data_IF_702819085752
#
_entry.id   IF_702819085752
#
_cell.length_a   1.000
_cell.length_b   1.000
_cell.length_c   1.000
_cell.angle_alpha   90.00
_cell.angle_beta   90.00
_cell.angle_gamma   90.00
#
_symmetry.space_group_name_H-M   'P 1'
#
loop_
_entity.id
_entity.type
_entity.pdbx_description
1 polymer ?
#
# COMPACT_ATOMS: atom_id res chain seq x y z
N UNK A 1 18.80 55.86 -27.76
CA UNK A 1 17.97 54.75 -27.24
C UNK A 1 19.31 53.58 -27.11
N UNK A 2 19.99 53.46 -25.69
CA UNK A 2 20.94 52.50 -25.61
C UNK A 2 20.56 50.90 -25.08
N UNK A 3 20.14 50.03 -25.95
CA UNK A 3 19.64 48.76 -25.41
C UNK A 3 20.20 48.43 -24.71
N UNK A 4 20.18 48.15 -23.46
CA UNK A 4 20.89 47.29 -22.25
C UNK A 4 20.69 46.23 -22.99
N UNK A 5 21.72 45.56 -23.30
CA UNK A 5 22.02 44.53 -23.28
C UNK A 5 22.62 43.62 -21.98
N UNK A 6 21.97 42.73 -21.60
CA UNK A 6 22.20 42.57 -20.48
C UNK A 6 23.12 40.73 -20.87
N UNK A 7 23.66 41.04 -21.04
CA UNK A 7 24.72 39.89 -21.48
C UNK A 7 25.27 38.78 -20.00
N UNK A 8 24.01 37.88 -19.87
CA UNK A 8 24.68 36.89 -19.05
C UNK A 8 25.94 36.29 -18.98
N UNK A 9 26.82 36.79 -17.98
CA UNK A 9 28.05 36.44 -17.66
C UNK A 9 27.91 34.72 -17.30
N UNK A 10 28.35 34.27 -18.02
CA UNK A 10 28.60 32.35 -18.10
C UNK A 10 29.45 32.50 -17.06
N UNK A 11 29.67 31.56 -16.23
CA UNK A 11 30.36 30.71 -15.06
C UNK A 11 30.88 30.00 -15.46
N UNK A 12 32.12 29.70 -15.41
CA UNK A 12 32.97 28.07 -15.88
C UNK A 12 32.81 27.15 -14.64
N UNK A 13 32.22 27.50 -13.62
CA UNK A 13 31.65 26.73 -12.50
C UNK A 13 30.79 27.14 -11.53
N UNK A 14 29.75 26.00 -11.98
CA UNK A 14 28.48 26.18 -11.23
C UNK A 14 28.63 26.05 -9.50
N UNK A 15 28.27 26.87 -8.73
CA UNK A 15 28.65 26.43 -7.02
C UNK A 15 27.77 24.94 -6.47
N UNK A 16 28.46 24.54 -5.59
CA UNK A 16 27.74 23.26 -5.28
C UNK A 16 26.25 23.08 -4.80
N UNK A 17 26.29 24.52 -3.93
CA UNK A 17 24.36 24.22 -3.55
C UNK A 17 23.26 24.77 -4.98
N UNK A 18 23.86 25.57 -5.52
CA UNK A 18 23.35 25.27 -6.52
C UNK A 18 22.51 23.96 -7.89
N UNK A 19 23.72 23.45 -8.03
CA UNK A 19 23.54 22.45 -8.22
C UNK A 19 23.26 20.82 -7.29
N UNK A 20 23.25 21.15 -5.83
CA UNK A 20 22.36 20.40 -5.06
C UNK A 20 20.93 20.82 -5.09
N UNK A 21 20.65 22.19 -4.88
CA UNK A 21 18.77 22.22 -4.98
C UNK A 21 18.37 22.63 -6.49
N UNK A 22 19.20 22.57 -7.52
CA UNK A 22 18.60 22.19 -8.67
C UNK A 22 18.15 20.20 -8.98
N UNK A 23 18.91 19.68 -7.74
CA UNK A 23 19.17 18.12 -8.46
C UNK A 23 18.08 17.80 -7.28
N UNK A 24 18.03 18.32 -5.82
CA UNK A 24 16.55 18.32 -4.94
C UNK A 24 15.27 18.47 -5.67
N UNK A 25 15.27 19.53 -6.34
CA UNK A 25 14.07 19.89 -7.05
C UNK A 25 13.65 18.46 -8.13
N UNK A 26 14.25 18.75 -8.89
CA UNK A 26 14.08 17.45 -9.63
C UNK A 26 14.02 16.07 -9.69
N UNK A 27 14.54 15.57 -8.16
CA UNK A 27 14.55 14.17 -7.45
C UNK A 27 12.78 14.08 -6.90
N UNK A 28 12.82 15.68 -5.71
CA UNK A 28 11.17 15.48 -5.64
C UNK A 28 10.30 15.28 -6.03
N UNK A 29 10.10 16.40 -7.29
CA UNK A 29 9.22 16.28 -8.67
C UNK A 29 8.58 14.63 -9.36
N UNK A 30 9.81 14.12 -9.92
CA UNK A 30 10.11 12.99 -10.58
C UNK A 30 9.83 11.46 -9.63
N UNK A 31 10.29 11.92 -8.18
CA UNK A 31 10.58 10.50 -7.25
C UNK A 31 9.21 10.18 -7.39
N UNK A 32 8.07 11.18 -6.77
CA UNK A 32 6.51 10.47 -6.24
C UNK A 32 6.15 9.77 -7.86
N UNK A 33 5.74 10.21 -8.82
CA UNK A 33 5.31 9.12 -10.00
C UNK A 33 6.33 8.31 -10.46
N UNK A 34 7.64 8.12 -9.96
CA UNK A 34 8.56 7.06 -10.11
C UNK A 34 7.82 5.94 -9.32
N UNK A 35 8.23 6.40 -7.74
CA UNK A 35 7.79 5.84 -6.61
C UNK A 35 6.21 4.88 -6.82
N UNK A 36 5.35 5.57 -7.58
CA UNK A 36 4.08 4.50 -7.48
C UNK A 36 4.38 4.12 -8.48
N UNK A 37 5.07 3.94 -9.99
CA UNK A 37 5.00 3.26 -10.67
C UNK A 37 6.06 2.14 -10.10
N UNK A 38 7.08 2.27 -9.26
CA UNK A 38 8.11 0.87 -8.98
C UNK A 38 6.75 0.52 -7.55
N UNK A 39 5.98 0.91 -7.02
CA UNK A 39 4.78 0.03 -6.59
C UNK A 39 3.98 -0.32 -6.74
N UNK A 40 3.20 0.09 -7.87
CA UNK A 40 2.19 -0.80 -8.96
C UNK A 40 3.61 -1.92 -9.84
N UNK A 41 4.34 -1.80 -10.47
CA UNK A 41 5.25 -3.20 -10.90
C UNK A 41 5.53 -4.12 -9.64
N UNK A 42 5.95 -3.54 -8.56
CA UNK A 42 5.95 -4.57 -7.47
C UNK A 42 4.81 -4.95 -7.05
N UNK A 43 3.65 -4.67 -6.82
CA UNK A 43 2.52 -4.94 -6.57
C UNK A 43 1.97 -6.12 -7.60
N UNK A 44 2.10 -6.10 -8.62
CA UNK A 44 1.73 -6.99 -9.75
C UNK A 44 3.14 -7.84 -9.87
N UNK A 45 4.13 -8.32 -9.96
CA UNK A 45 5.40 -9.07 -9.67
C UNK A 45 5.39 -9.56 -8.75
N UNK A 46 5.47 -9.20 -7.35
CA UNK A 46 5.13 -9.87 -6.08
C UNK A 46 4.16 -9.43 -5.13
N UNK A 47 2.93 -9.66 -5.42
CA UNK A 47 1.91 -9.88 -4.73
C UNK A 47 1.76 -10.29 -3.55
N UNK A 48 2.36 -11.02 -3.29
CA UNK A 48 2.51 -11.63 -1.42
C UNK A 48 3.49 -10.97 -0.72
N UNK A 49 4.83 -10.60 -1.57
CA UNK A 49 5.45 -9.45 -0.40
C UNK A 49 4.55 -8.03 -0.24
N UNK A 50 4.30 -7.63 -1.54
CA UNK A 50 3.48 -6.37 -1.42
C UNK A 50 2.36 -6.15 -0.55
N UNK A 51 1.70 -6.94 -0.07
CA UNK A 51 0.73 -7.63 0.94
C UNK A 51 1.48 -7.38 2.25
N UNK A 52 2.29 -8.09 2.53
CA UNK A 52 2.90 -8.02 3.46
C UNK A 52 4.08 -6.98 4.49
N UNK A 53 4.03 -5.77 3.34
CA UNK A 53 4.48 -4.61 3.10
C UNK A 53 3.17 -3.88 3.45
N UNK A 54 1.75 -3.91 2.77
CA UNK A 54 0.52 -3.14 3.30
C UNK A 54 0.28 -3.18 4.42
N UNK A 55 0.08 -4.00 4.87
CA UNK A 55 -0.45 -4.78 6.03
C UNK A 55 0.20 -4.54 7.56
N UNK A 56 0.73 -3.31 7.81
CA UNK A 56 1.63 -3.50 9.24
C UNK A 56 0.05 -4.40 10.63
N UNK A 57 0.37 -5.25 10.47
CA UNK A 57 0.26 -5.71 12.14
C UNK A 57 1.45 -5.39 13.01
N UNK A 58 0.82 -4.94 14.09
CA UNK A 58 1.03 -4.31 14.88
C UNK A 58 2.41 -4.95 15.90
N UNK A 59 2.62 -6.61 15.77
CA UNK A 59 3.72 -7.77 15.88
C UNK A 59 4.78 -7.60 14.77
N UNK A 60 4.21 -7.19 13.46
CA UNK A 60 4.97 -6.83 12.17
C UNK A 60 5.53 -5.95 12.72
N UNK A 61 5.31 -4.57 12.93
CA UNK A 61 5.93 -3.43 13.24
C UNK A 61 6.72 -3.34 14.27
N UNK A 62 6.65 -4.61 14.91
CA UNK A 62 8.10 -4.77 16.31
C UNK A 62 9.29 -5.35 14.91
N UNK A 63 8.60 -6.52 14.56
CA UNK A 63 9.90 -7.56 13.63
C UNK A 63 10.83 -6.29 12.39
N UNK A 64 9.79 -5.24 12.19
CA UNK A 64 10.14 -4.17 11.15
C UNK A 64 10.56 -2.99 11.62
N UNK A 65 10.88 -2.71 12.87
CA UNK A 65 11.72 -1.76 13.47
C UNK A 65 12.96 -2.80 13.46
N UNK A 66 13.20 -4.33 13.35
CA UNK A 66 14.11 -5.09 13.03
C UNK A 66 14.84 -4.79 11.35
N UNK A 67 16.03 -5.54 10.66
CA UNK A 67 16.15 -4.95 9.48
C UNK A 67 15.67 -5.61 8.43
N UNK A 68 14.76 -6.05 8.70
CA UNK A 68 13.88 -7.21 7.68
C UNK A 68 12.95 -5.61 7.38
N UNK A 69 12.42 -4.72 7.58
CA UNK A 69 11.57 -3.37 6.92
C UNK A 69 13.21 -2.85 5.85
N UNK A 70 14.02 -2.84 6.21
CA UNK A 70 15.00 -2.25 5.13
C UNK A 70 15.06 -2.88 4.29
N UNK A 71 14.89 -4.30 4.64
CA UNK A 71 15.66 -5.27 3.22
C UNK A 71 14.46 -5.49 2.22
N UNK A 72 13.37 -5.13 2.24
CA UNK A 72 11.77 -4.71 1.45
C UNK A 72 11.47 -3.45 0.85
N UNK A 73 12.20 -2.40 1.84
CA UNK A 73 11.71 -0.89 1.29
C UNK A 73 13.03 -0.66 0.54
N UNK A 74 13.90 -0.91 0.87
CA UNK A 74 15.33 -0.92 0.32
C UNK A 74 15.28 -1.34 -1.20
N UNK A 75 15.08 -2.27 -1.88
CA UNK A 75 14.80 -2.52 -3.04
C UNK A 75 13.69 -2.06 -3.90
N UNK A 76 12.90 -1.48 -3.38
CA UNK A 76 11.25 -0.96 -3.89
C UNK A 76 12.23 0.92 -3.70
N UNK A 77 12.77 1.54 -3.23
CA UNK A 77 13.77 2.60 -3.29
C UNK A 77 14.38 2.87 -4.22
N UNK A 78 15.57 1.38 -4.25
CA UNK A 78 16.49 1.74 -5.32
C UNK A 78 15.80 1.63 -6.87
N UNK A 79 14.60 0.51 -6.99
CA UNK A 79 14.37 0.77 -8.39
C UNK A 79 12.98 1.82 -8.42
N UNK A 80 12.58 2.65 -7.81
CA UNK A 80 11.79 4.19 -7.97
C UNK A 80 13.10 5.19 -8.03
N UNK A 81 14.41 5.05 -7.64
CA UNK A 81 15.63 6.11 -7.96
C UNK A 81 15.90 5.72 -9.02
N UNK A 82 16.20 4.23 -9.65
CA UNK A 82 16.53 3.40 -11.08
C UNK A 82 15.34 4.55 -12.18
N UNK A 83 14.11 3.80 -11.84
CA UNK A 83 12.96 4.99 -13.06
C UNK A 83 13.12 6.52 -12.64
N UNK A 84 13.43 6.74 -11.78
CA UNK A 84 13.71 8.51 -11.58
C UNK A 84 14.86 8.54 -12.77
N UNK A 85 15.88 8.44 -12.44
CA UNK A 85 17.16 8.29 -13.28
C UNK A 85 16.89 8.47 -14.69
N UNK A 86 15.49 7.26 -15.46
CA UNK A 86 15.68 6.84 -16.65
C UNK A 86 14.68 8.21 -17.00
N UNK A 87 13.57 8.42 -16.14
CA UNK A 87 12.68 9.77 -16.59
C UNK A 87 13.92 11.21 -16.29
N UNK A 88 14.55 11.57 -15.68
CA UNK A 88 15.12 12.79 -16.06
C UNK A 88 15.91 12.32 -17.17
N UNK A 89 16.60 11.30 -17.71
CA UNK A 89 17.27 11.41 -18.18
C UNK A 89 16.18 11.56 -19.88
N UNK A 90 15.19 11.24 -19.93
CA UNK A 90 14.24 11.23 -20.98
C UNK A 90 13.84 12.72 -21.26
N UNK A 91 13.47 13.80 -20.16
CA UNK A 91 13.44 14.99 -19.27
C UNK A 91 14.80 15.78 -20.11
N UNK A 92 15.44 14.99 -19.71
CA UNK A 92 17.22 15.92 -20.39
C UNK A 92 16.64 16.01 -21.83
N UNK A 93 16.59 14.84 -22.64
CA UNK A 93 16.87 14.31 -24.09
C UNK A 93 15.93 15.54 -24.52
N UNK A 94 15.00 15.54 -24.48
CA UNK A 94 13.50 16.32 -24.99
C UNK A 94 13.47 17.61 -24.63
N UNK A 95 13.73 17.98 -23.86
CA UNK A 95 13.38 19.47 -23.40
C UNK A 95 15.12 20.17 -23.35
N UNK A 96 16.06 19.51 -23.06
CA UNK A 96 17.59 19.83 -23.12
C UNK A 96 18.30 20.19 -21.48
N UNK A 97 17.27 20.59 -20.58
CA UNK A 97 17.24 20.81 -19.45
C UNK A 97 15.65 20.28 -18.42
N UNK A 98 16.47 19.76 -16.95
CA UNK A 98 15.09 19.59 -16.39
C UNK A 98 14.11 20.84 -15.36
N UNK A 99 13.33 20.57 -14.59
CA UNK A 99 12.97 21.83 -13.87
C UNK A 99 13.88 22.54 -12.86
N UNK A 100 14.25 21.71 -12.41
CA UNK A 100 15.55 22.41 -11.02
C UNK A 100 16.89 22.86 -12.25
N UNK A 101 17.19 22.07 -13.23
CA UNK A 101 18.39 23.04 -13.54
C UNK A 101 17.60 24.07 -14.04
N UNK A 102 16.47 24.31 -14.83
CA UNK A 102 16.01 25.31 -15.53
C UNK A 102 16.04 26.78 -14.41
N UNK A 103 15.36 26.41 -13.21
CA UNK A 103 15.10 27.35 -12.18
C UNK A 103 16.51 27.92 -11.47
N UNK A 104 18.02 26.87 -11.62
CA UNK A 104 19.31 27.25 -11.65
C UNK A 104 19.78 27.95 -12.32
N UNK A 105 19.54 27.47 -13.98
CA UNK A 105 19.93 28.37 -15.12
C UNK A 105 21.42 27.34 -15.25
N UNK A 106 21.44 26.05 -14.54
CA UNK A 106 22.32 25.38 -15.31
C UNK A 106 22.12 24.35 -16.60
N UNK A 107 23.29 24.36 -17.60
CA UNK A 107 23.46 23.74 -18.27
C UNK A 107 24.26 22.46 -18.60
N UNK A 108 23.92 21.25 -19.16
CA UNK A 108 24.70 20.51 -19.22
C UNK A 108 25.23 19.58 -20.46
N UNK A 109 26.49 19.87 -21.39
CA UNK A 109 26.55 19.43 -22.53
C UNK A 109 27.31 18.38 -22.46
N UNK A 110 27.23 17.47 -23.15
CA UNK A 110 28.57 16.33 -24.05
C UNK A 110 29.76 16.79 -24.34
N UNK A 111 30.79 16.44 -23.68
CA UNK A 111 32.03 17.21 -24.67
C UNK A 111 32.04 16.39 -26.34
N UNK A 112 31.59 15.36 -26.47
CA UNK A 112 31.66 14.64 -27.80
C UNK A 112 30.55 15.00 -28.54
N UNK A 113 29.66 15.80 -28.72
CA UNK A 113 28.78 16.31 -29.80
C UNK A 113 27.49 15.49 -29.79
N UNK A 114 27.65 14.37 -29.74
CA UNK A 114 26.89 12.90 -30.14
C UNK A 114 25.90 11.96 -29.05
N UNK A 115 24.57 12.03 -29.21
CA UNK A 115 23.75 10.82 -28.74
C UNK A 115 23.01 11.54 -27.40
N UNK A 116 22.20 12.66 -27.40
CA UNK A 116 21.49 12.85 -26.28
C UNK A 116 20.78 12.26 -25.32
N UNK A 117 19.93 11.48 -26.03
CA UNK A 117 19.53 10.70 -24.38
C UNK A 117 20.41 9.32 -24.04
N UNK A 118 21.38 8.72 -24.39
CA UNK A 118 22.10 7.41 -23.96
C UNK A 118 23.30 8.50 -23.21
N UNK A 119 23.72 9.56 -23.80
CA UNK A 119 24.51 10.39 -22.87
C UNK A 119 24.46 10.27 -21.29
N UNK A 120 22.37 11.56 -21.58
CA UNK A 120 22.02 12.03 -20.33
C UNK A 120 21.42 10.44 -19.25
N UNK A 121 21.33 9.27 -20.18
CA UNK A 121 21.00 7.92 -19.28
C UNK A 121 22.38 7.75 -18.26
N UNK A 122 23.35 7.63 -19.42
CA UNK A 122 24.87 6.82 -18.45
C UNK A 122 25.11 7.68 -17.74
N UNK A 123 24.53 9.49 -17.88
CA UNK A 123 25.69 10.01 -17.22
C UNK A 123 24.21 9.93 -15.50
N UNK A 124 22.82 10.23 -15.95
CA UNK A 124 22.11 10.21 -14.80
C UNK A 124 22.27 8.11 -13.57
N UNK A 125 22.58 7.68 -14.58
CA UNK A 125 22.81 6.33 -14.00
C UNK A 125 23.98 5.93 -13.13
N UNK A 126 25.37 7.06 -13.46
CA UNK A 126 26.30 7.34 -12.84
C UNK A 126 26.28 8.54 -11.74
N UNK A 127 24.76 9.47 -11.85
CA UNK A 127 24.29 9.97 -10.26
C UNK A 127 24.22 9.38 -9.35
N UNK A 128 22.88 8.31 -9.81
CA UNK A 128 22.60 7.47 -9.01
C UNK A 128 23.63 6.69 -8.32
N UNK A 129 24.51 5.69 -9.19
CA UNK A 129 25.91 4.97 -7.94
C UNK A 129 26.75 6.07 -7.26
N UNK A 130 27.39 7.00 -8.32
CA UNK A 130 28.31 7.85 -7.42
C UNK A 130 27.91 9.09 -6.57
N UNK A 131 26.62 9.58 -7.03
CA UNK A 131 25.89 10.77 -5.93
C UNK A 131 24.93 10.36 -5.42
N UNK A 132 24.27 9.47 -5.20
CA UNK A 132 23.20 8.70 -4.34
C UNK A 132 23.43 7.33 -3.88
N UNK A 133 24.64 6.69 -4.02
CA UNK A 133 25.12 5.68 -2.90
C UNK A 133 24.23 4.12 -3.33
N UNK A 134 23.63 4.42 -4.91
CA UNK A 134 22.59 3.52 -5.21
C UNK A 134 21.30 3.79 -4.48
N UNK A 135 21.36 4.54 -3.71
CA UNK A 135 19.98 4.65 -2.49
C UNK A 135 19.89 4.34 -1.32
N UNK A 136 21.56 3.76 -0.86
CA UNK A 136 21.39 3.36 0.71
C UNK A 136 21.37 4.69 1.18
N UNK A 137 20.31 5.25 1.94
CA UNK A 137 20.88 6.61 3.29
C UNK A 137 21.84 6.82 3.49
N UNK A 138 22.81 6.05 4.23
CA UNK A 138 24.43 6.48 4.45
C UNK A 138 25.13 6.89 3.88
N UNK A 139 25.07 5.85 2.66
CA UNK A 139 25.88 5.77 1.45
C UNK A 139 25.84 6.81 0.81
N UNK A 140 24.66 7.21 0.25
CA UNK A 140 23.71 8.33 -0.64
C UNK A 140 24.54 10.15 -0.11
N UNK A 141 24.73 9.79 1.67
CA UNK A 141 24.86 11.06 2.35
C UNK A 141 26.45 11.17 2.37
N UNK A 142 27.51 10.63 2.76
CA UNK A 142 28.65 10.28 2.50
C UNK A 142 29.35 10.63 0.79
N UNK A 143 28.29 10.06 -0.04
CA UNK A 143 28.81 10.26 -1.62
C UNK A 143 28.28 11.77 -1.57
N UNK A 144 26.82 12.18 -1.44
CA UNK A 144 26.61 14.01 -1.45
C UNK A 144 27.75 14.65 -1.27
N UNK A 145 28.42 13.87 -0.03
CA UNK A 145 29.42 15.48 1.20
C UNK A 145 30.97 14.83 0.01
N UNK A 146 30.94 14.23 -0.02
CA UNK A 146 32.45 14.18 -1.24
C UNK A 146 32.26 15.10 -2.63
N UNK A 147 31.13 14.51 -3.37
CA UNK A 147 30.41 15.53 -4.36
C UNK A 147 31.14 16.64 -4.50
N UNK A 148 29.97 16.83 -3.02
CA UNK A 148 30.05 18.72 -2.64
C UNK A 148 31.46 19.22 -2.47
N UNK A 149 32.32 18.68 -1.51
CA UNK A 149 33.72 18.68 -1.91
C UNK A 149 34.20 18.73 -3.09
N UNK A 150 34.44 17.99 -4.36
CA UNK A 150 35.21 18.53 -4.97
C UNK A 150 34.42 19.49 -6.20
N UNK A 151 33.27 19.68 -6.00
CA UNK A 151 32.61 21.15 -6.80
C UNK A 151 32.95 22.26 -6.08
N UNK A 152 33.06 22.13 -4.57
CA UNK A 152 33.92 23.29 -3.88
C UNK A 152 35.15 23.20 -4.39
N UNK A 153 36.18 22.79 -4.35
CA UNK A 153 37.71 22.86 -4.79
C UNK A 153 37.88 22.74 -6.16
N UNK A 154 36.79 23.04 -7.25
CA UNK A 154 36.65 23.73 -8.53
C UNK A 154 36.76 22.39 -9.62
N UNK A 155 36.61 20.97 -8.93
CA UNK A 155 36.68 19.93 -9.82
C UNK A 155 35.82 19.27 -9.99
N UNK A 156 35.27 18.41 -11.19
CA UNK A 156 33.84 18.01 -12.29
C UNK A 156 33.81 17.01 -10.83
N UNK A 157 32.05 16.77 -10.67
CA UNK A 157 31.59 15.55 -10.38
C UNK A 157 32.50 14.30 -10.58
N UNK A 158 32.56 13.36 -9.73
CA UNK A 158 33.18 11.87 -10.37
C UNK A 158 32.26 11.66 -11.47
N UNK A 159 30.88 11.71 -12.00
CA UNK A 159 29.87 11.17 -12.65
C UNK A 159 30.30 12.09 -13.94
N UNK A 160 30.40 13.39 -13.99
CA UNK A 160 31.10 14.64 -14.96
C UNK A 160 32.01 14.62 -15.88
N UNK A 161 33.25 14.04 -14.87
CA UNK A 161 34.77 14.11 -15.18
C UNK A 161 34.75 13.34 -16.40
N UNK A 162 35.60 13.81 -17.45
CA UNK A 162 35.88 13.58 -19.02
C UNK A 162 34.62 13.27 -19.89
N UNK A 163 33.49 13.83 -18.92
CA UNK A 163 32.11 13.08 -20.14
C UNK A 163 31.25 14.42 -20.51
N UNK A 164 30.93 15.16 -19.27
CA UNK A 164 30.24 16.48 -19.38
C UNK A 164 30.55 18.08 -18.94
N UNK A 165 30.64 18.79 -19.77
CA UNK A 165 30.62 20.46 -19.47
C UNK A 165 29.57 20.58 -18.54
N UNK A 166 29.81 21.61 -17.45
CA UNK A 166 28.32 21.85 -16.58
C UNK A 166 28.87 23.53 -16.90
N UNK A 167 27.99 23.79 -17.63
CA UNK A 167 27.98 25.62 -17.62
C UNK A 167 26.72 26.37 -16.71
N UNK A 168 26.54 27.13 -15.76
CA UNK A 168 25.66 27.89 -15.34
C UNK A 168 25.55 29.34 -15.39
N UNK A 169 24.36 30.06 -14.98
CA UNK A 169 24.39 31.09 -15.16
C UNK A 169 24.66 32.06 -13.82
N UNK A 170 25.10 33.19 -13.60
CA UNK A 170 25.26 33.63 -12.18
C UNK A 170 23.59 33.48 -11.47
N UNK A 171 23.77 33.10 -10.32
CA UNK A 171 22.49 32.90 -9.60
C UNK A 171 21.98 34.25 -9.53
N UNK A 172 20.91 34.41 -9.45
CA UNK A 172 20.18 35.90 -9.36
C UNK A 172 19.49 35.79 -7.84
N UNK A 173 19.43 36.75 -7.48
CA UNK A 173 18.15 36.56 -6.17
C UNK A 173 16.84 36.15 -6.22
N UNK A 174 16.08 36.20 -7.78
CA UNK A 174 14.95 35.62 -8.12
C UNK A 174 15.29 34.33 -8.49
N UNK A 175 16.18 33.38 -8.77
CA UNK A 175 16.60 32.27 -9.03
C UNK A 175 16.69 31.31 -7.74
N UNK A 176 17.39 32.16 -6.61
CA UNK A 176 17.21 31.83 -5.71
C UNK A 176 16.52 31.86 -4.72
N UNK A 177 15.05 32.33 -4.80
CA UNK A 177 13.78 32.54 -4.22
C UNK A 177 12.78 31.67 -4.78
N UNK A 178 13.15 31.54 -6.44
CA UNK A 178 12.45 30.85 -6.79
C UNK A 178 12.44 29.06 -6.38
N UNK A 179 13.65 28.86 -6.90
CA UNK A 179 14.37 28.12 -6.11
C UNK A 179 13.99 27.25 -4.62
N UNK A 180 14.06 28.07 -3.65
CA UNK A 180 13.42 27.80 -2.46
C UNK A 180 12.77 27.73 -2.23
N UNK A 181 11.19 28.40 -3.03
CA UNK A 181 10.08 28.00 -2.99
C UNK A 181 10.24 26.84 -4.15
N UNK A 182 10.37 26.34 -4.84
CA UNK A 182 10.12 24.70 -5.46
C UNK A 182 10.21 23.44 -4.22
N UNK A 183 11.53 23.83 -3.46
CA UNK A 183 11.88 23.01 -2.82
C UNK A 183 10.93 22.83 -1.59
N UNK A 184 10.62 23.80 -0.60
CA UNK A 184 9.33 23.90 0.38
C UNK A 184 8.06 23.41 -0.24
N UNK A 185 8.02 23.87 -1.77
CA UNK A 185 6.46 23.60 -2.14
C UNK A 185 6.18 21.96 -2.39
N UNK A 186 7.32 21.14 -2.82
CA UNK A 186 7.65 20.11 -2.87
C UNK A 186 7.71 19.08 -1.93
N UNK A 187 8.42 19.65 -0.84
CA UNK A 187 7.94 18.88 0.40
C UNK A 187 6.72 19.17 0.96
N UNK A 188 5.91 20.25 1.12
CA UNK A 188 4.42 20.67 1.64
C UNK A 188 3.79 19.55 0.64
N UNK A 189 4.06 19.16 -0.61
CA UNK A 189 3.46 18.13 -1.05
C UNK A 189 3.16 16.66 -1.21
N UNK A 190 4.46 16.46 -0.68
CA UNK A 190 4.69 15.65 0.07
C UNK A 190 3.64 15.08 1.63
N UNK A 191 4.18 16.04 2.18
CA UNK A 191 3.67 15.89 3.25
C UNK A 191 2.21 16.17 3.43
N UNK A 192 1.62 16.30 2.25
CA UNK A 192 0.35 16.98 2.25
C UNK A 192 -0.27 15.39 1.64
N UNK A 193 0.08 14.66 0.55
CA UNK A 193 -0.37 13.44 0.49
C UNK A 193 0.05 12.42 1.32
N UNK A 194 1.00 12.33 2.17
CA UNK A 194 0.95 11.86 3.38
C UNK A 194 -0.33 11.80 4.63
N UNK A 195 -0.47 12.71 5.09
CA UNK A 195 -1.32 13.67 5.38
C UNK A 195 -2.56 13.19 5.17
N UNK A 196 -3.20 13.36 3.58
CA UNK A 196 -4.18 13.05 3.07
C UNK A 196 -4.73 11.61 3.16
N UNK A 197 -3.43 10.51 3.34
CA UNK A 197 -3.47 9.49 3.21
C UNK A 197 -4.21 8.55 4.33
N UNK A 198 -3.50 9.28 5.96
CA UNK A 198 -3.86 9.12 6.76
C UNK A 198 -5.05 10.16 7.47
N UNK A 199 -5.59 11.31 7.35
CA UNK A 199 -6.40 11.63 6.96
C UNK A 199 -7.97 10.62 6.72
N UNK A 200 -7.47 10.27 5.71
CA UNK A 200 -7.96 9.29 5.42
C UNK A 200 -7.61 7.46 5.89
N UNK A 201 -7.34 7.85 6.98
CA UNK A 201 -6.89 6.65 8.05
C UNK A 201 -8.67 6.21 8.69
N UNK A 202 -8.93 6.99 9.30
CA UNK A 202 -10.54 6.40 10.06
C UNK A 202 -11.29 5.91 9.31
N UNK A 203 -11.23 5.30 8.23
CA UNK A 203 -12.55 4.66 7.51
C UNK A 203 -12.73 3.36 8.38
N UNK A 204 -11.50 2.78 8.97
CA UNK A 204 -11.65 1.51 10.17
C UNK A 204 -12.87 1.75 11.21
N UNK A 205 -12.65 2.66 11.83
CA UNK A 205 -13.24 3.46 13.03
C UNK A 205 -14.72 4.07 12.54
N UNK A 206 -15.25 3.97 11.20
CA UNK A 206 -16.31 4.76 11.08
C UNK A 206 -17.11 3.01 10.86
N UNK A 207 -18.40 3.19 11.05
CA UNK A 207 -19.46 1.98 11.31
C UNK A 207 -21.05 2.43 10.78
N UNK A 208 -21.14 1.26 10.02
CA UNK A 208 -22.52 1.69 9.47
C UNK A 208 -23.70 0.49 10.57
N UNK A 209 -25.00 0.68 10.09
CA UNK A 209 -26.04 0.08 10.94
C UNK A 209 -26.06 -0.95 10.01
N UNK A 210 -26.13 -2.51 10.15
CA UNK A 210 -26.42 -3.65 9.55
C UNK A 210 -27.85 -4.45 9.89
N UNK A 211 -29.02 -4.68 9.16
CA UNK A 211 -29.98 -5.15 9.70
C UNK A 211 -29.86 -6.57 9.57
N UNK A 212 -29.98 -7.73 10.27
CA UNK A 212 -29.41 -9.08 9.52
C UNK A 212 -30.97 -9.40 9.61
N UNK A 213 -31.38 -9.87 7.94
CA UNK A 213 -32.45 -9.73 6.99
C UNK A 213 -33.70 -10.88 7.57
N UNK A 214 -32.73 -11.75 8.25
CA UNK A 214 -33.38 -12.96 8.70
C UNK A 214 -33.95 -12.59 10.33
N UNK A 215 -33.00 -12.26 11.40
CA UNK A 215 -33.62 -12.36 12.79
C UNK A 215 -34.22 -10.64 13.17
N UNK A 216 -34.34 -9.92 11.90
CA UNK A 216 -34.35 -8.11 12.25
C UNK A 216 -33.57 -7.51 12.96
N UNK A 217 -32.34 -8.05 13.62
CA UNK A 217 -31.63 -7.70 14.22
C UNK A 217 -30.28 -6.58 14.00
N UNK A 218 -29.71 -5.46 14.42
CA UNK A 218 -29.12 -4.53 14.22
C UNK A 218 -27.85 -4.76 15.14
N UNK A 219 -26.84 -4.59 13.91
CA UNK A 219 -24.98 -4.54 14.65
C UNK A 219 -24.33 -3.58 14.02
N UNK A 220 -23.29 -2.88 14.84
CA UNK A 220 -22.18 -2.45 13.63
C UNK A 220 -21.22 -2.95 13.10
N UNK A 221 -21.42 -2.10 11.72
CA UNK A 221 -20.10 -2.87 10.63
C UNK A 221 -19.34 -1.70 10.56
N UNK A 222 -18.42 -2.26 10.24
CA UNK A 222 -17.00 -1.25 9.99
C UNK A 222 -17.11 -0.57 8.03
N UNK A 223 -17.03 0.13 7.62
CA UNK A 223 -16.99 0.86 6.65
C UNK A 223 -16.46 0.05 5.62
N UNK A 224 -15.38 -0.10 5.76
CA UNK A 224 -14.70 -0.82 5.27
C UNK A 224 -14.90 -2.15 4.63
N UNK A 225 -16.14 -2.61 5.13
CA UNK A 225 -16.67 -3.73 4.27
C UNK A 225 -18.03 -3.51 3.63
N UNK A 226 -17.90 -3.28 2.44
CA UNK A 226 -18.75 -3.59 1.37
C UNK A 226 -19.82 -4.66 1.29
N UNK A 227 -21.16 -4.74 1.70
CA UNK A 227 -22.08 -6.30 1.60
C UNK A 227 -22.56 -6.13 0.45
N UNK A 228 -22.53 -7.64 -0.03
CA UNK A 228 -23.52 -8.02 -1.25
C UNK A 228 -24.13 -9.10 -1.29
N UNK A 229 -25.53 -9.25 -1.89
CA UNK A 229 -26.28 -10.21 -1.03
C UNK A 229 -25.42 -11.43 -2.47
N UNK A 230 -26.08 -12.59 -1.87
CA UNK A 230 -25.54 -13.53 -3.45
C UNK A 230 -27.08 -14.50 -3.75
N UNK A 231 -27.65 -14.78 -4.60
CA UNK A 231 -28.62 -14.95 -5.28
C UNK A 231 -28.69 -16.72 -3.91
N UNK A 232 -30.31 -17.02 -3.88
CA UNK A 232 -30.00 -18.12 -3.14
C UNK A 232 -31.57 -18.78 -3.24
N UNK A 233 -32.03 -19.89 -3.54
CA UNK A 233 -32.95 -20.96 -3.33
C UNK A 233 -33.41 -20.11 -2.01
N UNK A 234 -35.02 -19.27 -1.66
CA UNK A 234 -35.55 -19.37 -0.82
C UNK A 234 -35.58 -20.75 0.36
N UNK A 235 -35.54 -20.97 1.91
CA UNK A 235 -35.41 -19.86 3.18
C UNK A 235 -33.67 -19.28 2.64
N UNK A 236 -32.95 -19.66 2.16
CA UNK A 236 -31.77 -19.66 2.46
C UNK A 236 -31.03 -18.13 1.63
N UNK A 237 -30.24 -17.90 2.53
CA UNK A 237 -30.24 -16.15 2.24
C UNK A 237 -27.87 -16.41 2.66
N UNK A 238 -27.31 -15.74 1.61
CA UNK A 238 -26.11 -15.37 2.00
C UNK A 238 -25.59 -14.01 1.26
N UNK A 239 -24.76 -13.71 1.88
CA UNK A 239 -24.17 -12.04 2.03
C UNK A 239 -22.84 -12.80 1.94
N UNK A 240 -22.17 -11.58 0.98
CA UNK A 240 -20.72 -11.53 1.09
C UNK A 240 -20.38 -9.70 1.39
N UNK A 241 -19.44 -9.96 2.79
CA UNK A 241 -18.43 -8.51 3.14
C UNK A 241 -17.43 -8.66 2.31
N UNK A 242 -16.82 -7.72 1.22
CA UNK A 242 -15.54 -7.53 1.12
C UNK A 242 -15.19 -5.99 1.50
N UNK A 243 -13.99 -6.30 1.82
CA UNK A 243 -13.27 -5.58 2.73
C UNK A 243 -12.42 -4.65 1.37
N UNK A 244 -12.28 -2.99 1.81
CA UNK A 244 -11.63 -2.18 0.84
C UNK A 244 -10.27 -2.61 0.08
N UNK A 245 -9.99 -2.55 -0.83
CA UNK A 245 -8.83 -2.90 -1.28
C UNK A 245 -7.57 -3.12 -0.79
N UNK A 246 -7.14 -2.38 0.32
CA UNK A 246 -6.23 -2.39 1.36
C UNK A 246 -6.16 -3.96 2.52
N UNK A 247 -7.39 -4.42 2.37
CA UNK A 247 -7.03 -6.02 3.83
C UNK A 247 -7.41 -7.10 2.85
N UNK A 248 -7.92 -7.03 1.53
CA UNK A 248 -7.75 -8.36 0.69
C UNK A 248 -8.47 -9.53 1.28
N UNK A 249 -9.38 -9.22 1.97
CA UNK A 249 -10.34 -9.79 3.24
C UNK A 249 -11.25 -9.98 2.62
N UNK A 250 -12.14 -11.32 3.01
CA UNK A 250 -13.85 -11.37 2.43
C UNK A 250 -14.35 -12.43 3.40
N UNK A 251 -15.34 -11.63 3.93
CA UNK A 251 -16.08 -12.54 5.08
C UNK A 251 -17.56 -13.06 4.47
N UNK A 252 -17.83 -14.49 4.02
CA UNK A 252 -19.36 -14.28 3.97
C UNK A 252 -20.22 -14.93 4.69
N UNK A 253 -21.16 -14.87 4.84
CA UNK A 253 -22.25 -15.09 6.17
C UNK A 253 -23.41 -15.71 5.25
N UNK A 254 -23.88 -16.93 5.77
CA UNK A 254 -25.19 -18.04 5.00
C UNK A 254 -25.45 -18.35 6.28
N UNK A 255 -26.85 -18.34 5.59
CA UNK A 255 -28.10 -18.79 6.14
C UNK A 255 -29.13 -19.64 5.51
N UNK A 256 -29.20 -20.88 6.24
CA UNK A 256 -29.67 -21.62 5.76
C UNK A 256 -30.76 -22.52 6.61
N UNK A 257 -31.84 -23.07 6.73
CA UNK A 257 -32.88 -23.53 6.68
C UNK A 257 -32.95 -24.81 6.94
N UNK A 258 -32.67 -25.96 7.79
CA UNK A 258 -32.30 -27.24 7.59
C UNK A 258 -34.09 -28.29 7.73
N UNK A 259 -33.94 -28.96 6.87
CA UNK A 259 -35.11 -29.44 6.12
C UNK A 259 -35.80 -30.24 7.28
N UNK A 260 -34.88 -31.26 7.97
CA UNK A 260 -34.95 -32.32 9.26
C UNK A 260 -35.17 -31.47 10.45
N UNK A 261 -35.48 -32.74 11.49
CA UNK A 261 -35.38 -32.33 12.70
C UNK A 261 -33.89 -32.34 13.20
N UNK A 262 -34.28 -31.19 14.20
CA UNK A 262 -33.09 -30.45 15.44
C UNK A 262 -31.78 -31.51 14.67
N UNK A 263 -30.27 -30.91 14.16
CA UNK A 263 -30.09 -30.68 13.84
C UNK A 263 -29.19 -30.03 15.01
N UNK A 264 -27.82 -30.78 15.26
CA UNK A 264 -26.85 -30.02 16.15
C UNK A 264 -25.47 -29.35 15.61
N UNK A 265 -24.78 -28.70 15.97
CA UNK A 265 -23.43 -28.10 15.45
C UNK A 265 -22.30 -29.45 14.43
N UNK A 266 -22.17 -30.07 15.87
CA UNK A 266 -21.25 -31.51 14.97
C UNK A 266 -21.92 -32.31 13.98
N UNK A 267 -23.48 -32.54 13.87
CA UNK A 267 -23.84 -32.95 12.61
C UNK A 267 -23.87 -32.04 11.32
N UNK A 268 -23.89 -30.84 11.63
CA UNK A 268 -23.80 -29.94 10.69
C UNK A 268 -22.68 -29.83 10.00
N UNK A 269 -21.67 -29.69 11.08
CA UNK A 269 -20.37 -29.68 10.63
C UNK A 269 -19.70 -30.77 9.89
N UNK A 270 -20.20 -32.07 10.13
CA UNK A 270 -19.95 -33.03 9.27
C UNK A 270 -20.04 -33.37 8.19
N UNK A 271 -22.07 -32.62 7.58
CA UNK A 271 -22.46 -32.90 6.40
C UNK A 271 -21.38 -31.42 5.61
N UNK A 272 -21.05 -30.31 6.18
CA UNK A 272 -19.92 -29.63 4.97
C UNK A 272 -18.45 -29.98 5.02
N UNK A 273 -17.97 -30.95 6.15
CA UNK A 273 -17.05 -31.38 6.02
C UNK A 273 -16.28 -31.59 4.08
N UNK A 274 -16.85 -32.44 3.66
CA UNK A 274 -16.50 -33.07 2.45
C UNK A 274 -16.88 -31.63 1.72
N UNK A 275 -17.71 -31.20 1.76
CA UNK A 275 -17.79 -29.54 1.35
C UNK A 275 -16.21 -29.09 0.98
N UNK A 276 -15.98 -28.88 2.30
CA UNK A 276 -14.57 -28.08 2.42
C UNK A 276 -13.96 -28.75 2.31
N UNK A 277 -13.20 -29.94 2.53
CA UNK A 277 -12.39 -30.69 1.68
C UNK A 277 -11.99 -30.72 0.11
N UNK A 278 -13.53 -30.86 -0.46
CA UNK A 278 -13.73 -30.42 -2.01
C UNK A 278 -12.64 -29.09 -2.57
N UNK A 279 -13.02 -28.45 -1.75
CA UNK A 279 -12.49 -26.98 -2.11
C UNK A 279 -11.09 -26.15 -1.81
N UNK A 280 -11.05 -27.17 -0.33
CA UNK A 280 -10.03 -26.18 0.54
C UNK A 280 -8.75 -27.87 1.04
N UNK A 281 -7.99 -27.33 1.43
CA UNK A 281 -6.99 -27.89 2.28
C UNK A 281 -6.88 -27.64 3.87
N UNK A 282 -7.71 -28.54 4.60
CA UNK A 282 -8.09 -28.43 6.28
C UNK A 282 -6.91 -28.82 6.76
N UNK A 283 -6.64 -27.47 7.58
CA UNK A 283 -5.49 -27.56 8.55
C UNK A 283 -5.76 -28.19 10.04
N UNK A 284 -6.71 -28.15 10.51
CA UNK A 284 -7.25 -28.62 11.80
C UNK A 284 -8.69 -29.47 11.69
N UNK A 285 -9.13 -30.15 12.63
CA UNK A 285 -10.52 -30.18 12.72
C UNK A 285 -11.39 -29.71 13.00
N UNK A 286 -12.68 -29.63 13.13
CA UNK A 286 -13.17 -28.81 13.89
C UNK A 286 -13.21 -28.49 15.34
N UNK A 287 -13.39 -27.60 16.09
CA UNK A 287 -12.89 -27.26 17.34
C UNK A 287 -14.08 -26.21 17.83
N UNK A 288 -14.71 -26.46 19.12
CA UNK A 288 -15.48 -25.59 19.94
C UNK A 288 -15.24 -24.18 19.71
N UNK A 289 -15.66 -23.31 19.86
CA UNK A 289 -15.40 -21.87 19.91
C UNK A 289 -16.82 -21.24 20.24
N UNK A 290 -16.93 -20.00 20.98
CA UNK A 290 -18.12 -18.89 20.80
C UNK A 290 -18.10 -17.92 20.32
N UNK A 291 -18.81 -17.21 19.36
CA UNK A 291 -18.63 -16.58 18.44
C UNK A 291 -20.29 -15.37 18.85
N UNK A 292 -19.75 -14.47 18.93
CA UNK A 292 -21.14 -13.56 19.51
C UNK A 292 -22.45 -13.72 20.27
N UNK A 293 -21.36 -14.97 21.48
CA UNK A 293 -22.13 -15.36 22.51
C UNK A 293 -22.91 -16.44 21.82
N UNK A 294 -22.95 -17.07 20.62
CA UNK A 294 -23.15 -18.39 20.18
C UNK A 294 -22.26 -19.28 20.56
N UNK A 295 -22.60 -20.76 20.41
CA UNK A 295 -21.73 -21.78 21.19
C UNK A 295 -21.75 -22.32 19.42
N UNK A 296 -20.94 -22.57 18.80
CA UNK A 296 -20.25 -22.57 17.09
C UNK A 296 -19.21 -23.90 17.33
N UNK A 297 -19.01 -23.90 16.33
CA UNK A 297 -17.75 -25.03 15.38
C UNK A 297 -16.81 -24.53 14.59
N UNK A 298 -15.78 -24.18 14.53
CA UNK A 298 -14.96 -23.73 13.62
C UNK A 298 -13.82 -24.58 13.38
N UNK A 299 -13.28 -24.35 11.84
CA UNK A 299 -12.22 -25.50 10.90
C UNK A 299 -11.60 -23.83 10.77
N UNK A 300 -10.00 -24.33 10.47
CA UNK A 300 -9.29 -23.44 9.76
C UNK A 300 -9.23 -24.53 8.41
N UNK A 301 -8.56 -24.08 7.10
CA UNK A 301 -8.21 -24.50 6.02
C UNK A 301 -7.49 -23.76 5.70
N UNK A 302 -7.08 -24.15 3.96
CA UNK A 302 -5.89 -23.53 2.68
C UNK A 302 -6.51 -23.26 1.80
N UNK A 303 -6.27 -22.68 0.63
CA UNK A 303 -6.50 -22.41 -0.89
C UNK A 303 -5.47 -23.67 -1.29
N UNK A 304 -5.87 -25.00 -2.32
CA UNK A 304 -5.02 -25.68 -3.28
C UNK A 304 -4.08 -24.62 -3.89
N UNK A 305 -3.86 -23.81 -4.15
CA UNK A 305 -3.56 -23.04 -5.42
C UNK A 305 -2.34 -22.53 -5.04
N UNK A 306 -1.60 -22.43 -3.39
CA UNK A 306 -0.76 -22.08 -3.18
C UNK A 306 -0.59 -20.30 -2.80
N UNK A 307 -1.62 -19.55 -3.13
CA UNK A 307 -1.89 -17.91 -2.70
C UNK A 307 -2.06 -17.84 -1.37
N UNK A 308 -1.59 -18.63 -0.48
CA UNK A 308 -1.11 -18.43 0.83
C UNK A 308 -3.10 -17.87 1.71
N UNK A 309 -3.38 -18.24 0.98
CA UNK A 309 -5.39 -17.79 1.19
C UNK A 309 -5.56 -18.59 2.18
N UNK A 310 -5.76 -18.18 3.76
CA UNK A 310 -6.21 -19.01 5.09
C UNK A 310 -7.30 -18.66 4.83
N UNK A 311 -8.52 -19.85 5.12
CA UNK A 311 -9.38 -19.58 5.56
C UNK A 311 -10.19 -20.18 6.71
N UNK A 312 -11.17 -19.86 7.45
CA UNK A 312 -11.47 -19.98 8.56
C UNK A 312 -12.75 -20.04 8.26
N UNK A 313 -13.67 -21.15 8.54
CA UNK A 313 -14.84 -21.81 8.50
C UNK A 313 -16.04 -21.69 10.17
N UNK A 314 -16.70 -21.22 9.63
CA UNK A 314 -17.62 -20.78 11.39
C UNK A 314 -18.48 -21.18 11.52
N UNK A 315 -19.93 -22.12 12.11
CA UNK A 315 -21.13 -22.64 11.88
C UNK A 315 -21.84 -22.78 13.38
N UNK A 316 -22.71 -22.44 13.46
CA UNK A 316 -23.99 -22.26 14.43
C UNK A 316 -24.85 -22.50 14.17
N UNK A 317 -25.51 -23.64 14.87
CA UNK A 317 -26.64 -24.46 14.43
C UNK A 317 -27.81 -23.98 15.99
N UNK A 318 -28.90 -22.91 15.76
CA UNK A 318 -30.01 -23.33 16.94
C UNK A 318 -31.48 -23.42 16.21
N UNK A 319 -31.98 -24.58 17.01
CA UNK A 319 -32.81 -25.74 16.10
C UNK A 319 -32.53 -26.11 14.69
N UNK A 320 -33.36 -25.26 13.88
CA UNK A 320 -33.53 -25.64 12.11
C UNK A 320 -32.96 -24.63 11.69
N UNK A 321 -32.17 -23.78 12.27
CA UNK A 321 -31.32 -22.14 11.64
C UNK A 321 -30.14 -22.68 11.65
N UNK A 322 -29.39 -23.06 10.34
CA UNK A 322 -28.11 -23.26 10.41
C UNK A 322 -27.22 -21.66 9.83
N UNK A 323 -26.34 -21.30 10.42
CA UNK A 323 -25.63 -20.47 10.12
C UNK A 323 -24.57 -20.58 9.93
N UNK A 324 -24.11 -19.68 9.18
CA UNK A 324 -22.37 -20.23 8.77
C UNK A 324 -21.44 -18.53 8.47
N UNK A 325 -20.34 -18.67 8.70
CA UNK A 325 -19.53 -17.63 7.98
C UNK A 325 -18.00 -18.38 7.65
N UNK A 326 -17.95 -18.01 6.75
CA UNK A 326 -16.27 -17.97 5.75
C UNK A 326 -15.49 -17.08 5.79
N UNK A 327 -13.82 -16.87 6.53
CA UNK A 327 -13.63 -15.84 6.30
C UNK A 327 -12.40 -15.84 5.28
N UNK A 328 -12.08 -15.23 4.25
CA UNK A 328 -10.94 -15.54 3.42
C UNK A 328 -10.08 -14.48 3.57
N UNK A 329 -8.72 -14.95 3.92
CA UNK A 329 -7.60 -13.57 3.98
C UNK A 329 -6.10 -14.12 2.78
N UNK A 330 -6.18 -13.16 2.57
CA UNK A 330 -5.02 -13.65 1.58
C UNK A 330 -3.63 -12.71 1.88
N UNK A 331 -2.22 -13.70 1.94
CA UNK A 331 -1.41 -13.46 2.36
C UNK A 331 -1.06 -13.12 3.61
N UNK A 332 -2.02 -13.55 4.49
CA UNK A 332 -2.27 -13.54 6.37
C UNK A 332 -2.99 -14.44 6.54
N UNK A 333 -2.15 -15.11 7.84
CA UNK A 333 -3.62 -15.73 9.13
C UNK A 333 -4.82 -15.04 9.20
N UNK A 334 -5.54 -15.73 9.28
CA UNK A 334 -7.17 -14.72 9.72
C UNK A 334 -7.40 -14.57 10.85
N UNK A 335 -6.64 -14.77 12.39
CA UNK A 335 -6.51 -14.27 13.35
C UNK A 335 -5.69 -12.84 13.29
N UNK A 336 -4.86 -12.97 12.02
CA UNK A 336 -4.25 -11.76 12.44
C UNK A 336 -4.55 -10.19 11.11
N UNK A 337 -5.91 -11.02 10.48
CA UNK A 337 -6.45 -10.09 9.74
C UNK A 337 -7.50 -9.15 10.70
N UNK A 338 -7.24 -7.84 10.60
CA UNK A 338 -7.76 -7.14 11.28
C UNK A 338 -9.27 -6.45 11.11
N UNK A 339 -10.12 -6.86 11.93
CA UNK A 339 -11.44 -6.68 11.64
C UNK A 339 -12.20 -7.54 10.89
N UNK A 340 -11.55 -8.56 10.52
CA UNK A 340 -12.86 -10.01 9.82
C UNK A 340 -12.89 -10.55 11.22
N UNK A 341 -12.46 -10.98 11.82
CA UNK A 341 -12.74 -11.66 13.36
C UNK A 341 -13.80 -10.64 13.77
N UNK A 342 -13.59 -9.10 13.94
CA UNK A 342 -14.56 -8.39 14.49
C UNK A 342 -16.09 -8.46 13.89
N UNK A 343 -15.87 -8.31 12.26
CA UNK A 343 -17.14 -8.68 11.64
C UNK A 343 -17.99 -9.99 11.66
N UNK A 344 -16.70 -11.18 11.80
CA UNK A 344 -17.89 -12.31 12.27
C UNK A 344 -18.73 -12.02 13.49
N UNK A 345 -17.85 -11.52 14.60
CA UNK A 345 -18.36 -11.94 16.02
C UNK A 345 -19.74 -10.65 15.85
N UNK A 346 -19.57 -9.60 15.07
CA UNK A 346 -20.55 -8.33 14.99
C UNK A 346 -22.15 -9.16 14.29
N UNK A 347 -21.50 -9.79 13.00
CA UNK A 347 -22.94 -10.83 12.32
C UNK A 347 -23.12 -11.89 13.41
N UNK A 348 -22.61 -12.88 13.84
CA UNK A 348 -23.17 -13.90 14.95
C UNK A 348 -23.76 -12.98 16.12
N UNK A 349 -23.53 -12.15 16.61
CA UNK A 349 -24.60 -11.44 17.74
C UNK A 349 -25.83 -10.70 17.00
N UNK A 350 -25.99 -11.01 15.95
CA UNK A 350 -27.31 -10.59 15.53
C UNK A 350 -28.45 -12.11 15.76
N UNK A 351 -27.89 -12.88 15.65
CA UNK A 351 -28.45 -14.22 15.54
C UNK A 351 -28.63 -14.80 17.09
N UNK A 352 -28.51 -14.35 18.11
CA UNK A 352 -28.32 -14.38 19.65
C UNK A 352 -29.68 -13.97 19.99
N UNK A 353 -30.64 -14.98 20.52
CA UNK A 353 -31.90 -15.31 20.76
C UNK A 353 -31.70 -14.74 22.25
N UNK A 354 -32.25 -13.50 23.06
CA UNK A 354 -32.45 -13.12 24.29
C UNK A 354 -33.73 -14.38 24.49
N UNK A 355 -33.26 -15.22 25.58
CA UNK A 355 -34.31 -16.35 25.62
C UNK A 355 -34.93 -15.73 26.36
N UNK A 356 -34.83 -14.57 27.08
CA UNK A 356 -36.22 -13.94 27.46
C UNK A 356 -37.79 -13.61 26.83
N UNK A 357 -37.30 -13.21 25.33
CA UNK A 357 -38.24 -12.70 24.16
C UNK A 357 -39.14 -14.19 23.80
N UNK A 358 -38.51 -15.40 23.63
CA UNK A 358 -39.68 -16.66 22.81
C UNK A 358 -40.54 -17.34 24.19
N UNK A 359 -40.26 -16.70 25.47
CA UNK A 359 -40.97 -17.07 26.29
C UNK A 359 -41.90 -15.82 26.40
N UNK A 360 -42.11 -15.06 25.87
CA UNK A 360 -43.28 -13.75 25.83
C UNK A 360 -43.85 -14.32 24.87
N UNK A 361 -43.64 -14.60 23.45
CA UNK A 361 -44.43 -15.17 22.61
C UNK A 361 -45.28 -16.53 22.58
N UNK A 362 -45.00 -16.98 23.66
CA UNK A 362 -45.99 -18.16 23.67
C UNK A 362 -46.82 -18.25 25.02
N UNK A 363 -46.84 -17.23 25.66
CA UNK A 363 -48.05 -16.28 26.74
C UNK A 363 -49.04 -16.11 26.50
N UNK A 364 -49.01 -15.32 24.62
CA UNK A 364 -50.30 -15.12 24.19
C UNK A 364 -51.00 -15.35 23.45
N UNK A 365 -51.61 -16.71 23.05
CA UNK A 365 -52.83 -17.19 22.37
C UNK A 365 -53.84 -17.54 22.84
N UNK A 366 -54.98 -16.74 23.29
CA UNK A 366 -55.88 -17.60 23.53
C UNK A 366 -56.69 -19.21 23.35
#
# INVERSE_FOLDING_TARGET
>A
MVESAHTATTVNSVPPWQRWGARMIDFSLLYLPSNYLAELLFSRLFPSAYLQMALPDARIVAIYLAPGMLWYLLPLVMVALLITSVVLALVMAVFGATPGKAIFGIKVRPLNGNGTFRFHLRRELAVFAAGFGCGFPLISALTMVVQRQRVALGLPASYDEGRASITGMRLTPVREVLGAIAIIATAIGATMLTVSERGNAPWHLQTYAWQNPVTSKITAISRIWQVKSIPAAPPNRYYEFRSSRSLLSMVQFGYERWSGNNIDNASYAAILQPVVQQHFKVIDDWKPVTVGGISALRIHASGFDGLSTAIEITVAVQGRDCWQTSVYTRGKEVDDTTGATDLAEALFSTIATDQSEISALNVTSP
#
